data_IF_701507685217
#
_entry.id   IF_701507685217
#
_cell.length_a   1.000
_cell.length_b   1.000
_cell.length_c   1.000
_cell.angle_alpha   90.00
_cell.angle_beta   90.00
_cell.angle_gamma   90.00
#
_symmetry.space_group_name_H-M   'P 1'
#
loop_
_entity.id
_entity.type
_entity.pdbx_description
1 polymer ?
#
# COMPACT_ATOMS: atom_id res chain seq x y z
N UNK A 1 33.88 -10.65 0.16
CA UNK A 1 33.13 -9.25 0.80
C UNK A 1 31.81 -9.92 1.15
N UNK A 2 31.38 -10.06 2.55
CA UNK A 2 29.94 -10.52 2.79
C UNK A 2 29.32 -9.20 2.62
N UNK A 3 27.99 -9.14 1.28
CA UNK A 3 27.60 -7.83 1.17
C UNK A 3 26.30 -7.74 2.49
N UNK A 4 26.20 -6.68 3.24
CA UNK A 4 25.05 -6.40 4.31
C UNK A 4 23.35 -6.92 3.28
N UNK A 5 22.97 -7.79 3.96
CA UNK A 5 21.78 -7.63 3.16
C UNK A 5 21.12 -6.70 3.28
N UNK A 6 20.82 -5.70 2.27
CA UNK A 6 19.56 -4.40 1.90
C UNK A 6 18.25 -5.24 2.57
N UNK A 7 17.35 -4.93 3.26
CA UNK A 7 16.02 -5.41 4.17
C UNK A 7 14.84 -4.97 3.17
N UNK A 8 13.91 -5.98 2.82
CA UNK A 8 13.59 -6.14 1.55
C UNK A 8 12.65 -4.77 1.22
N UNK A 9 12.27 -4.08 3.09
CA UNK A 9 11.00 -2.94 3.24
C UNK A 9 11.85 -2.04 2.67
N UNK A 10 13.48 -2.13 2.69
CA UNK A 10 14.33 -0.58 2.46
C UNK A 10 14.30 -0.55 1.01
N UNK A 11 13.69 -1.72 0.41
CA UNK A 11 14.02 -1.92 -1.31
C UNK A 11 12.81 -1.49 -1.85
N UNK A 12 11.74 -1.53 -1.16
CA UNK A 12 10.15 -1.08 -1.55
C UNK A 12 9.80 0.38 -1.17
N UNK A 13 10.75 0.55 -0.60
CA UNK A 13 10.45 2.44 -0.19
C UNK A 13 11.75 2.99 -1.54
N UNK A 14 12.77 2.34 -1.34
CA UNK A 14 13.27 2.50 -2.43
C UNK A 14 12.81 3.02 -4.25
N UNK A 15 11.96 1.74 -4.58
CA UNK A 15 11.30 1.73 -5.68
C UNK A 15 10.24 2.78 -5.33
N UNK A 16 9.21 2.53 -4.92
CA UNK A 16 8.71 4.10 -4.50
C UNK A 16 9.18 5.39 -4.14
N UNK A 17 10.14 5.40 -3.75
CA UNK A 17 10.71 6.93 -4.10
C UNK A 17 10.93 7.23 -5.29
N UNK A 18 11.64 6.29 -6.11
CA UNK A 18 11.79 6.77 -7.84
C UNK A 18 10.61 6.71 -8.62
N UNK A 19 9.60 5.52 -8.13
CA UNK A 19 8.64 6.10 -8.62
C UNK A 19 7.94 7.45 -8.85
N UNK A 20 7.77 7.75 -7.15
CA UNK A 20 7.31 9.57 -7.28
C UNK A 20 8.33 10.34 -7.83
N UNK A 21 9.13 9.97 -8.67
CA UNK A 21 10.48 11.33 -9.47
C UNK A 21 11.60 11.78 -8.26
N UNK A 22 11.40 10.75 -7.58
CA UNK A 22 12.83 11.40 -6.49
C UNK A 22 14.24 10.77 -7.72
N UNK A 23 15.34 11.73 -7.86
CA UNK A 23 16.63 10.67 -8.20
C UNK A 23 17.51 10.17 -7.26
N UNK A 24 17.93 9.47 -8.02
CA UNK A 24 18.56 8.11 -7.41
C UNK A 24 19.52 8.68 -7.18
N UNK A 25 20.26 9.82 -6.71
CA UNK A 25 21.40 10.31 -6.34
C UNK A 25 20.70 10.89 -4.47
N UNK A 26 19.55 10.97 -4.88
CA UNK A 26 18.54 12.18 -3.21
C UNK A 26 18.35 10.81 -2.73
N UNK A 27 17.72 9.77 -2.88
CA UNK A 27 17.44 8.52 -2.59
C UNK A 27 18.62 7.62 -1.70
N UNK A 28 19.76 7.66 -2.28
CA UNK A 28 20.76 6.94 -2.14
C UNK A 28 21.51 8.05 -0.96
N UNK A 29 21.17 8.99 -0.69
CA UNK A 29 21.55 9.96 0.61
C UNK A 29 20.58 9.78 1.65
N UNK A 30 19.31 9.65 1.16
CA UNK A 30 18.03 9.55 2.03
C UNK A 30 17.98 8.03 3.00
N UNK A 31 18.92 6.90 2.20
CA UNK A 31 18.39 6.17 2.57
C UNK A 31 19.70 5.11 3.07
N UNK A 32 21.00 6.15 2.78
CA UNK A 32 22.27 5.75 3.55
C UNK A 32 22.91 4.50 2.44
N UNK A 33 22.15 4.43 1.22
CA UNK A 33 22.86 3.03 0.38
C UNK A 33 23.74 3.83 -1.00
N UNK A 34 24.85 2.88 -1.21
CA UNK A 34 25.30 3.57 -2.70
C UNK A 34 24.61 3.39 -4.05
N UNK A 35 25.01 4.95 -4.73
CA UNK A 35 24.16 4.82 -6.23
C UNK A 35 23.67 3.58 -6.93
N UNK A 36 24.70 2.87 -6.89
CA UNK A 36 24.94 1.59 -7.86
C UNK A 36 24.24 0.54 -7.31
N UNK A 37 23.89 0.56 -5.63
CA UNK A 37 22.77 -0.12 -5.17
C UNK A 37 21.40 -0.04 -5.15
N UNK A 38 21.30 1.34 -5.26
CA UNK A 38 20.07 1.91 -5.75
C UNK A 38 19.50 1.58 -7.24
N UNK A 39 20.30 1.66 -7.85
CA UNK A 39 20.46 1.44 -9.78
C UNK A 39 19.82 0.02 -10.01
N UNK A 40 21.01 -0.73 -9.25
CA UNK A 40 20.36 -2.14 -9.08
C UNK A 40 18.83 -2.26 -8.52
N UNK A 41 18.70 -2.02 -7.13
CA UNK A 41 17.51 -2.20 -6.74
C UNK A 41 16.32 -1.99 -7.82
N UNK A 42 16.38 -0.31 -8.52
CA UNK A 42 15.34 0.10 -9.47
C UNK A 42 16.08 -0.94 -10.58
N UNK A 43 16.48 -1.10 -10.90
CA UNK A 43 16.17 -1.89 -12.31
C UNK A 43 16.24 -3.30 -12.35
N UNK A 44 16.25 -4.19 -11.16
CA UNK A 44 15.92 -5.32 -11.00
C UNK A 44 14.26 -5.47 -10.97
N UNK A 45 13.90 -5.87 -12.22
CA UNK A 45 12.18 -6.04 -12.66
C UNK A 45 12.17 -7.53 -11.97
N UNK A 46 11.78 -7.75 -10.61
CA UNK A 46 11.32 -9.01 -10.03
C UNK A 46 11.62 -9.71 -10.15
N UNK A 47 11.00 -11.15 -9.10
CA UNK A 47 10.65 -11.21 -7.99
C UNK A 47 10.70 -11.56 -6.73
N UNK A 48 11.16 -10.70 -5.73
CA UNK A 48 12.04 -11.17 -4.34
C UNK A 48 10.49 -10.57 -3.39
N UNK A 49 9.99 -11.11 -3.13
CA UNK A 49 9.39 -11.76 -1.99
C UNK A 49 8.67 -10.71 -1.19
N UNK A 50 7.55 -9.88 -1.76
CA UNK A 50 6.46 -9.77 -0.86
C UNK A 50 5.60 -10.49 -0.16
N UNK A 51 6.70 -11.61 1.03
CA UNK A 51 5.85 -12.44 2.27
C UNK A 51 5.55 -11.33 2.70
N UNK A 52 4.24 -11.26 3.27
CA UNK A 52 3.16 -10.48 4.40
C UNK A 52 2.73 -9.22 3.12
N UNK A 53 2.01 -9.94 2.50
CA UNK A 53 0.28 -9.74 2.74
C UNK A 53 -0.38 -10.45 1.20
N UNK A 54 -1.23 -11.44 2.12
CA UNK A 54 -2.29 -12.30 1.73
C UNK A 54 -3.31 -11.51 1.59
N UNK A 55 -3.35 -10.29 0.38
CA UNK A 55 -4.23 -9.89 -0.63
C UNK A 55 -3.93 -10.65 -1.83
N UNK A 56 -4.17 -11.82 -2.30
CA UNK A 56 -4.26 -12.35 -3.25
C UNK A 56 -5.20 -12.12 -4.07
N UNK A 57 -4.83 -12.34 -5.32
CA UNK A 57 -5.98 -11.89 -6.52
C UNK A 57 -7.67 -12.82 -6.06
N UNK A 58 -8.18 -12.56 -5.29
CA UNK A 58 -9.75 -12.75 -4.78
C UNK A 58 -10.31 -11.82 -6.16
N UNK A 59 -11.22 -12.69 -7.29
CA UNK A 59 -11.50 -12.04 -7.84
C UNK A 59 -12.06 -10.48 -7.51
N UNK A 60 -11.87 -9.76 -8.71
CA UNK A 60 -12.91 -8.47 -9.13
C UNK A 60 -14.14 -8.44 -8.26
N UNK A 61 -14.79 -9.50 -8.41
CA UNK A 61 -16.48 -10.36 -7.96
C UNK A 61 -16.29 -9.84 -6.65
N UNK A 62 -15.71 -10.30 -5.79
CA UNK A 62 -15.47 -10.67 -4.16
C UNK A 62 -15.52 -9.62 -3.70
N UNK A 63 -14.65 -8.81 -3.94
CA UNK A 63 -14.33 -7.39 -3.29
C UNK A 63 -15.65 -6.87 -3.58
N UNK A 64 -16.06 -7.09 -4.73
CA UNK A 64 -17.04 -5.81 -5.28
C UNK A 64 -18.48 -6.07 -4.44
N UNK A 65 -18.82 -7.68 -3.96
CA UNK A 65 -19.98 -7.84 -3.05
C UNK A 65 -19.31 -7.41 -1.85
N UNK A 66 -18.01 -7.13 -1.09
CA UNK A 66 -18.01 -7.07 -0.18
C UNK A 66 -18.53 -5.15 -0.04
N UNK A 67 -17.86 -4.90 -0.85
CA UNK A 67 -18.18 -3.37 -0.97
C UNK A 67 -19.82 -2.62 -1.03
N UNK A 68 -20.30 -3.43 -1.85
CA UNK A 68 -21.64 -3.33 -1.89
C UNK A 68 -22.63 -3.94 -0.44
N UNK A 69 -22.07 -5.05 0.02
CA UNK A 69 -22.68 -4.72 1.68
C UNK A 69 -22.47 -3.80 2.39
N UNK A 70 -21.39 -3.28 2.20
CA UNK A 70 -20.54 -2.28 3.01
C UNK A 70 -21.78 -1.33 2.92
N UNK A 71 -22.07 -0.77 1.66
CA UNK A 71 -22.74 0.66 1.26
C UNK A 71 -23.98 0.50 1.98
N UNK A 72 -24.94 -0.78 1.63
CA UNK A 72 -25.94 -0.80 1.95
C UNK A 72 -26.25 -0.81 3.23
N UNK A 73 -25.21 -1.52 4.19
CA UNK A 73 -25.19 -1.33 5.40
C UNK A 73 -24.95 0.11 6.21
N UNK A 74 -24.13 1.02 5.38
CA UNK A 74 -23.97 2.08 5.68
C UNK A 74 -25.34 3.06 6.15
N UNK A 75 -26.00 2.79 4.56
CA UNK A 75 -27.29 3.46 3.94
C UNK A 75 -28.69 3.19 5.27
N UNK A 76 -28.58 1.59 5.75
CA UNK A 76 -29.32 1.47 6.94
C UNK A 76 -29.14 2.08 8.32
N UNK A 77 -27.77 2.07 8.37
CA UNK A 77 -27.09 3.19 9.61
C UNK A 77 -27.67 4.77 9.54
N UNK A 78 -27.30 5.40 8.89
CA UNK A 78 -27.87 6.52 8.19
C UNK A 78 -29.50 6.82 8.43
N UNK A 79 -30.39 5.61 7.82
CA UNK A 79 -31.23 6.06 7.74
C UNK A 79 -31.83 6.06 9.54
N UNK A 80 -31.05 4.94 10.07
CA UNK A 80 -31.89 4.84 12.08
C UNK A 80 -31.06 6.15 12.29
N UNK A 81 -30.07 6.76 12.42
CA UNK A 81 -29.36 7.77 12.63
C UNK A 81 -30.29 8.95 12.67
N UNK A 82 -30.67 9.13 11.06
CA UNK A 82 -31.80 9.99 10.73
C UNK A 82 -33.00 9.80 11.89
N UNK A 83 -33.87 8.72 11.90
CA UNK A 83 -35.05 8.90 13.14
C UNK A 83 -34.81 8.78 14.57
N UNK A 84 -33.72 8.42 14.81
CA UNK A 84 -32.89 8.69 16.15
C UNK A 84 -32.99 10.63 16.64
N UNK A 85 -32.20 11.07 15.33
CA UNK A 85 -32.25 12.52 15.30
C UNK A 85 -33.40 13.05 15.23
N UNK A 86 -34.09 12.71 14.47
CA UNK A 86 -35.86 13.19 14.82
C UNK A 86 -36.76 12.60 15.93
N UNK A 87 -36.65 11.50 16.17
CA UNK A 87 -36.78 11.70 17.59
C UNK A 87 -36.62 12.23 19.08
N UNK A 88 -35.25 12.87 18.84
CA UNK A 88 -34.57 13.69 19.83
C UNK A 88 -34.81 15.19 19.75
N UNK A 89 -35.73 15.58 18.22
CA UNK A 89 -36.12 16.81 18.24
C UNK A 89 -37.43 17.26 18.81
N UNK A 90 -38.62 15.86 19.42
CA UNK A 90 -39.66 15.88 19.84
C UNK A 90 -39.31 15.67 21.30
#
# INVERSE_FOLDING_TARGET
>A
MAGKRIDDITRQKIKEAHASGLSMRKIAREFGIGSSSVDRIVKEEGPQNVQNDETEKMGKTERQLKIEALERRIDELEKKILGLKAKKKS
#
